data_IF_578766231731
#
_entry.id   IF_578766231731
#
_cell.length_a   1.000
_cell.length_b   1.000
_cell.length_c   1.000
_cell.angle_alpha   90.00
_cell.angle_beta   90.00
_cell.angle_gamma   90.00
#
_symmetry.space_group_name_H-M   'P 1'
#
loop_
_entity.id
_entity.type
_entity.pdbx_description
1 polymer ?
2 non-polymer ?
3 water ?
#
# COMPACT_ATOMS: atom_id res chain seq x y z
N UNK A 19 8.16 11.33 -25.60
CA UNK A 19 7.92 10.03 -24.98
C UNK A 19 9.17 9.16 -24.93
N UNK A 20 9.44 8.58 -23.76
CA UNK A 20 10.58 7.71 -23.59
C UNK A 20 10.11 6.28 -23.83
N UNK A 21 10.88 5.51 -24.58
CA UNK A 21 10.51 4.14 -24.89
C UNK A 21 11.68 3.17 -24.80
N UNK A 22 11.45 2.02 -24.19
CA UNK A 22 12.47 0.98 -24.04
C UNK A 22 11.93 -0.34 -24.55
N UNK A 23 12.60 -0.92 -25.56
CA UNK A 23 12.15 -2.19 -26.12
C UNK A 23 12.30 -3.31 -25.09
N UNK A 24 11.31 -4.19 -25.03
CA UNK A 24 11.34 -5.29 -24.08
C UNK A 24 10.95 -6.61 -24.73
N UNK A 25 11.59 -7.69 -24.30
CA UNK A 25 11.27 -9.01 -24.85
C UNK A 25 9.87 -9.39 -24.38
N UNK A 26 9.31 -10.45 -24.95
CA UNK A 26 7.98 -10.88 -24.56
C UNK A 26 7.96 -11.34 -23.11
N UNK A 27 9.05 -11.98 -22.68
CA UNK A 27 9.14 -12.46 -21.30
C UNK A 27 9.16 -11.29 -20.33
N UNK A 28 9.71 -10.16 -20.77
CA UNK A 28 9.78 -8.97 -19.94
C UNK A 28 8.41 -8.31 -19.79
N UNK A 29 7.67 -8.20 -20.90
CA UNK A 29 6.35 -7.57 -20.88
C UNK A 29 5.40 -8.34 -19.98
N UNK A 30 5.48 -9.67 -19.99
CA UNK A 30 4.60 -10.47 -19.16
C UNK A 30 4.93 -10.29 -17.68
N UNK A 31 6.21 -10.31 -17.38
CA UNK A 31 6.67 -10.15 -16.00
C UNK A 31 6.42 -8.73 -15.51
N UNK A 32 6.54 -7.75 -16.41
CA UNK A 32 6.33 -6.36 -16.06
C UNK A 32 4.85 -6.09 -15.75
N UNK A 33 3.97 -6.56 -16.62
CA UNK A 33 2.54 -6.38 -16.44
C UNK A 33 2.02 -7.07 -15.18
N UNK A 34 2.56 -8.23 -14.87
CA UNK A 34 2.14 -8.96 -13.68
C UNK A 34 2.67 -8.27 -12.42
N UNK A 35 3.84 -7.64 -12.54
CA UNK A 35 4.45 -6.95 -11.41
C UNK A 35 3.73 -5.63 -11.10
N UNK A 36 3.12 -5.04 -12.12
CA UNK A 36 2.42 -3.77 -11.95
C UNK A 36 0.94 -3.87 -11.63
N UNK A 37 0.35 -5.05 -11.79
CA UNK A 37 -1.09 -5.22 -11.55
C UNK A 37 -1.60 -4.71 -10.21
N UNK A 38 -0.82 -4.87 -9.15
CA UNK A 38 -1.23 -4.44 -7.82
C UNK A 38 -0.54 -3.20 -7.24
N UNK A 39 0.03 -2.35 -8.09
CA UNK A 39 0.69 -1.16 -7.60
C UNK A 39 -0.35 -0.05 -7.46
N UNK A 40 -0.65 0.31 -6.21
CA UNK A 40 -1.65 1.33 -5.93
C UNK A 40 -1.49 2.66 -6.65
N UNK A 41 -0.25 3.12 -6.85
CA UNK A 41 -0.02 4.39 -7.54
C UNK A 41 -0.43 4.36 -9.02
N UNK A 42 -0.74 3.17 -9.54
CA UNK A 42 -1.14 3.04 -10.95
C UNK A 42 -2.64 2.81 -11.10
N UNK A 43 -3.34 2.64 -9.99
CA UNK A 43 -4.77 2.39 -10.03
C UNK A 43 -5.62 3.48 -10.64
N UNK A 44 -5.29 4.73 -10.37
CA UNK A 44 -6.09 5.82 -10.91
C UNK A 44 -5.56 6.34 -12.25
N UNK A 45 -5.27 5.44 -13.17
CA UNK A 45 -4.76 5.81 -14.49
C UNK A 45 -5.59 5.16 -15.59
N UNK A 46 -5.86 5.90 -16.67
CA UNK A 46 -6.62 5.35 -17.77
C UNK A 46 -5.69 4.44 -18.57
N UNK A 47 -6.25 3.52 -19.37
CA UNK A 47 -5.47 2.59 -20.17
C UNK A 47 -4.41 3.22 -21.08
N UNK A 48 -4.57 4.51 -21.39
CA UNK A 48 -3.63 5.18 -22.27
C UNK A 48 -2.41 5.73 -21.54
N UNK A 49 -2.62 6.25 -20.33
CA UNK A 49 -1.49 6.78 -19.56
C UNK A 49 -0.67 5.58 -19.10
N UNK A 50 -1.36 4.50 -18.78
CA UNK A 50 -0.74 3.27 -18.31
C UNK A 50 0.14 2.65 -19.38
N UNK A 51 -0.28 2.76 -20.64
CA UNK A 51 0.49 2.19 -21.74
C UNK A 51 1.79 2.94 -21.89
N UNK A 52 1.75 4.25 -21.71
CA UNK A 52 2.95 5.08 -21.81
C UNK A 52 3.92 4.73 -20.68
N UNK A 53 3.37 4.50 -19.49
CA UNK A 53 4.18 4.14 -18.34
C UNK A 53 4.87 2.81 -18.63
N UNK A 54 4.12 1.86 -19.16
CA UNK A 54 4.64 0.54 -19.51
C UNK A 54 5.77 0.61 -20.54
N UNK A 55 5.62 1.45 -21.55
CA UNK A 55 6.66 1.58 -22.57
C UNK A 55 7.92 2.24 -22.01
N UNK A 56 7.75 3.08 -21.00
CA UNK A 56 8.88 3.78 -20.39
C UNK A 56 9.65 2.94 -19.36
N UNK A 57 9.03 1.88 -18.88
CA UNK A 57 9.67 0.99 -17.89
C UNK A 57 10.87 0.27 -18.48
N UNK A 58 11.92 0.16 -17.69
CA UNK A 58 13.13 -0.53 -18.11
C UNK A 58 13.53 -1.48 -16.97
N UNK A 59 14.12 -2.62 -17.30
CA UNK A 59 14.51 -3.56 -16.27
C UNK A 59 15.87 -3.23 -15.68
N UNK A 60 16.10 -3.67 -14.44
CA UNK A 60 17.35 -3.43 -13.76
C UNK A 60 17.66 -4.54 -12.76
N UNK A 61 18.77 -5.21 -12.97
CA UNK A 61 19.15 -6.29 -12.08
C UNK A 61 19.92 -5.71 -10.89
N UNK A 62 19.77 -6.33 -9.74
CA UNK A 62 20.49 -5.85 -8.57
C UNK A 62 21.15 -7.05 -7.93
N UNK A 63 22.32 -6.81 -7.35
CA UNK A 63 23.09 -7.84 -6.67
C UNK A 63 22.79 -7.79 -5.19
N UNK A 64 22.86 -8.93 -4.53
CA UNK A 64 22.63 -8.97 -3.11
C UNK A 64 23.63 -7.99 -2.48
N UNK A 65 23.17 -7.21 -1.50
CA UNK A 65 24.05 -6.26 -0.84
C UNK A 65 24.12 -4.90 -1.50
N UNK A 66 23.62 -4.80 -2.72
CA UNK A 66 23.65 -3.53 -3.45
C UNK A 66 22.72 -2.47 -2.85
N UNK A 67 23.16 -1.21 -2.86
CA UNK A 67 22.36 -0.11 -2.38
C UNK A 67 21.62 0.44 -3.58
N UNK A 68 20.34 0.09 -3.70
CA UNK A 68 19.56 0.58 -4.83
C UNK A 68 19.34 2.07 -4.68
N UNK A 69 19.10 2.50 -3.44
CA UNK A 69 18.87 3.91 -3.13
C UNK A 69 19.58 4.30 -1.83
N UNK A 70 20.20 5.47 -1.83
CA UNK A 70 20.90 5.95 -0.65
C UNK A 70 20.25 7.21 -0.11
N UNK A 71 19.97 7.20 1.19
CA UNK A 71 19.35 8.35 1.82
C UNK A 71 20.21 9.58 1.53
N UNK A 72 19.58 10.68 1.14
CA UNK A 72 20.32 11.89 0.84
C UNK A 72 20.53 12.24 -0.62
N UNK A 73 20.53 11.22 -1.49
CA UNK A 73 20.73 11.47 -2.91
C UNK A 73 19.52 12.15 -3.56
N UNK A 74 19.71 12.61 -4.79
CA UNK A 74 18.64 13.23 -5.53
C UNK A 74 17.87 12.06 -6.11
N UNK A 75 16.56 12.22 -6.29
CA UNK A 75 15.77 11.14 -6.84
C UNK A 75 15.99 11.03 -8.34
N UNK A 76 15.89 9.82 -8.87
CA UNK A 76 16.07 9.62 -10.29
C UNK A 76 14.98 8.70 -10.85
N UNK A 77 14.80 7.55 -10.24
CA UNK A 77 13.79 6.61 -10.72
C UNK A 77 12.80 6.13 -9.66
N UNK A 78 11.69 5.58 -10.15
CA UNK A 78 10.65 5.01 -9.30
C UNK A 78 10.78 3.53 -9.61
N UNK A 79 10.71 2.68 -8.60
CA UNK A 79 10.88 1.26 -8.86
C UNK A 79 9.72 0.37 -8.44
N UNK A 80 9.48 -0.64 -9.27
CA UNK A 80 8.46 -1.63 -9.02
C UNK A 80 9.28 -2.91 -8.93
N UNK A 81 9.05 -3.69 -7.89
CA UNK A 81 9.78 -4.93 -7.68
C UNK A 81 9.30 -6.09 -8.53
N UNK A 82 10.23 -6.75 -9.22
CA UNK A 82 9.87 -7.91 -10.02
C UNK A 82 10.08 -9.14 -9.15
N UNK A 83 11.21 -9.16 -8.43
CA UNK A 83 11.54 -10.25 -7.51
C UNK A 83 12.72 -9.81 -6.66
N UNK A 84 12.86 -10.44 -5.50
CA UNK A 84 13.96 -10.10 -4.60
C UNK A 84 13.48 -9.53 -3.27
N UNK A 85 14.39 -9.46 -2.31
CA UNK A 85 14.06 -8.93 -0.99
C UNK A 85 14.90 -7.69 -0.72
N UNK A 86 14.33 -6.72 0.00
CA UNK A 86 15.01 -5.46 0.30
C UNK A 86 14.72 -4.97 1.70
N UNK A 87 15.72 -4.37 2.33
CA UNK A 87 15.57 -3.81 3.66
C UNK A 87 15.48 -2.30 3.54
N UNK A 88 14.75 -1.68 4.46
CA UNK A 88 14.58 -0.23 4.44
C UNK A 88 15.26 0.37 5.66
N UNK A 89 16.20 1.28 5.43
CA UNK A 89 16.89 1.92 6.54
C UNK A 89 16.73 3.43 6.52
N UNK A 90 16.49 4.00 7.68
CA UNK A 90 16.37 5.44 7.82
C UNK A 90 17.43 5.82 8.85
N UNK A 91 18.36 6.67 8.45
CA UNK A 91 19.41 7.09 9.38
C UNK A 91 18.92 8.26 10.22
N UNK A 92 18.65 7.98 11.49
CA UNK A 92 18.18 9.00 12.43
C UNK A 92 19.22 9.30 13.51
N UNK A 93 19.87 10.45 13.38
CA UNK A 93 20.89 10.87 14.33
C UNK A 93 22.10 9.92 14.37
N UNK A 94 22.82 9.84 13.26
CA UNK A 94 23.99 8.99 13.20
C UNK A 94 23.72 7.50 13.34
N UNK A 95 22.48 7.13 13.62
CA UNK A 95 22.11 5.72 13.79
C UNK A 95 21.17 5.28 12.68
N UNK A 96 21.38 4.05 12.20
CA UNK A 96 20.52 3.52 11.15
C UNK A 96 19.50 2.55 11.68
N UNK A 97 18.22 2.85 11.44
CA UNK A 97 17.14 1.97 11.90
C UNK A 97 16.55 1.21 10.73
N UNK A 98 16.21 -0.05 10.96
CA UNK A 98 15.58 -0.84 9.91
C UNK A 98 14.07 -0.67 10.14
N UNK A 99 13.45 0.19 9.36
CA UNK A 99 12.03 0.47 9.52
C UNK A 99 11.10 -0.47 8.75
N UNK A 100 11.65 -1.43 8.03
CA UNK A 100 10.82 -2.36 7.28
C UNK A 100 11.53 -3.08 6.14
N UNK A 101 10.76 -3.73 5.28
CA UNK A 101 11.32 -4.45 4.15
C UNK A 101 10.29 -4.76 3.08
N UNK A 102 10.78 -5.21 1.92
CA UNK A 102 9.93 -5.58 0.80
C UNK A 102 10.24 -7.03 0.47
N UNK A 103 9.20 -7.79 0.15
CA UNK A 103 9.39 -9.19 -0.17
C UNK A 103 8.82 -9.57 -1.52
N UNK A 104 9.63 -9.46 -2.57
CA UNK A 104 9.22 -9.86 -3.91
C UNK A 104 8.03 -9.14 -4.54
N UNK A 105 7.57 -8.06 -3.92
CA UNK A 105 6.44 -7.30 -4.44
C UNK A 105 6.44 -5.92 -3.83
N UNK A 106 5.87 -4.96 -4.55
CA UNK A 106 5.80 -3.61 -4.03
C UNK A 106 6.57 -2.63 -4.88
N UNK A 107 6.72 -1.41 -4.39
CA UNK A 107 7.42 -0.37 -5.11
C UNK A 107 8.02 0.60 -4.12
N UNK A 108 8.91 1.44 -4.61
CA UNK A 108 9.56 2.43 -3.75
C UNK A 108 10.27 3.49 -4.58
N UNK A 109 10.63 4.59 -3.92
CA UNK A 109 11.34 5.67 -4.59
C UNK A 109 10.43 6.75 -5.15
N UNK A 110 9.17 6.75 -4.73
CA UNK A 110 8.21 7.72 -5.23
C UNK A 110 8.24 9.06 -4.50
N UNK A 111 8.67 9.06 -3.23
CA UNK A 111 8.69 10.29 -2.47
C UNK A 111 9.56 11.40 -3.07
N UNK A 112 10.82 11.10 -3.36
CA UNK A 112 11.71 12.10 -3.93
C UNK A 112 11.20 12.67 -5.23
N UNK A 113 10.53 11.86 -6.03
CA UNK A 113 10.02 12.32 -7.32
C UNK A 113 8.73 13.12 -7.21
N UNK A 114 7.98 12.96 -6.12
CA UNK A 114 6.73 13.70 -5.95
C UNK A 114 6.93 15.03 -5.24
N UNK A 115 7.81 15.05 -4.24
CA UNK A 115 8.04 16.25 -3.46
C UNK A 115 9.39 16.91 -3.71
N UNK A 116 10.08 16.49 -4.76
CA UNK A 116 11.39 17.03 -5.10
C UNK A 116 12.31 17.18 -3.90
N UNK A 117 12.34 16.15 -3.06
CA UNK A 117 13.16 16.14 -1.86
C UNK A 117 14.20 15.03 -2.02
N UNK A 118 15.25 15.05 -1.17
CA UNK A 118 16.27 14.01 -1.28
C UNK A 118 15.72 12.68 -0.77
N UNK A 119 16.30 11.57 -1.21
CA UNK A 119 15.85 10.25 -0.77
C UNK A 119 15.74 10.23 0.75
N UNK A 120 14.60 9.79 1.26
CA UNK A 120 14.37 9.76 2.69
C UNK A 120 14.80 8.48 3.39
N UNK A 121 15.30 7.51 2.63
CA UNK A 121 15.74 6.25 3.21
C UNK A 121 16.66 5.51 2.27
N UNK A 122 17.36 4.52 2.83
CA UNK A 122 18.28 3.70 2.07
C UNK A 122 17.63 2.36 1.83
N UNK A 123 17.68 1.89 0.59
CA UNK A 123 17.10 0.59 0.24
C UNK A 123 18.23 -0.33 -0.19
N UNK A 124 18.36 -1.46 0.49
CA UNK A 124 19.41 -2.42 0.17
C UNK A 124 18.80 -3.76 -0.20
N UNK A 125 19.36 -4.38 -1.23
CA UNK A 125 18.89 -5.68 -1.67
C UNK A 125 19.50 -6.71 -0.73
N UNK A 126 18.69 -7.66 -0.25
CA UNK A 126 19.20 -8.71 0.62
C UNK A 126 19.23 -10.04 -0.12
N UNK A 127 19.22 -9.97 -1.44
CA UNK A 127 19.26 -11.15 -2.29
C UNK A 127 19.36 -10.66 -3.73
N UNK A 128 19.64 -11.57 -4.68
CA UNK A 128 19.72 -11.12 -6.08
C UNK A 128 18.28 -10.75 -6.45
N UNK A 129 18.10 -9.78 -7.33
CA UNK A 129 16.75 -9.42 -7.70
C UNK A 129 16.64 -8.61 -8.96
N UNK A 130 15.42 -8.21 -9.29
CA UNK A 130 15.16 -7.42 -10.49
C UNK A 130 14.12 -6.36 -10.19
N UNK A 131 14.30 -5.20 -10.81
CA UNK A 131 13.38 -4.09 -10.62
C UNK A 131 12.96 -3.54 -11.96
N UNK A 132 11.83 -2.85 -11.97
CA UNK A 132 11.32 -2.20 -13.16
C UNK A 132 11.39 -0.72 -12.81
N UNK A 133 12.21 0.02 -13.54
CA UNK A 133 12.35 1.43 -13.25
C UNK A 133 11.58 2.36 -14.16
N UNK A 134 11.30 3.55 -13.64
CA UNK A 134 10.58 4.58 -14.37
C UNK A 134 11.24 5.91 -14.06
N UNK A 135 11.78 6.56 -15.09
CA UNK A 135 12.48 7.85 -14.96
C UNK A 135 11.58 8.94 -14.37
N UNK A 136 12.18 9.90 -13.69
CA UNK A 136 11.43 10.98 -13.06
C UNK A 136 10.57 11.83 -13.99
N UNK A 137 11.03 12.04 -15.23
CA UNK A 137 10.26 12.85 -16.16
C UNK A 137 8.92 12.20 -16.48
N UNK A 138 8.95 10.94 -16.91
CA UNK A 138 7.70 10.24 -17.22
C UNK A 138 6.83 10.14 -15.98
N UNK A 139 7.47 10.02 -14.82
CA UNK A 139 6.76 9.93 -13.54
C UNK A 139 5.98 11.19 -13.23
N UNK A 140 6.69 12.32 -13.19
CA UNK A 140 6.06 13.61 -12.88
C UNK A 140 5.04 14.03 -13.93
N UNK A 141 5.25 13.59 -15.16
CA UNK A 141 4.37 13.92 -16.27
C UNK A 141 3.03 13.19 -16.19
N UNK A 142 3.04 11.97 -15.64
CA UNK A 142 1.83 11.17 -15.57
C UNK A 142 1.30 10.91 -14.16
N UNK A 143 2.12 10.32 -13.30
CA UNK A 143 1.72 10.00 -11.94
C UNK A 143 1.38 11.24 -11.13
N UNK A 144 2.31 12.20 -11.10
CA UNK A 144 2.14 13.45 -10.36
C UNK A 144 0.96 14.26 -10.88
N UNK A 145 0.74 14.22 -12.19
CA UNK A 145 -0.35 14.93 -12.81
C UNK A 145 -1.64 14.25 -12.36
N UNK A 146 -1.61 12.92 -12.32
CA UNK A 146 -2.76 12.14 -11.92
C UNK A 146 -3.10 12.29 -10.43
N UNK A 147 -2.09 12.53 -9.60
CA UNK A 147 -2.32 12.70 -8.17
C UNK A 147 -3.12 13.99 -7.88
N UNK A 148 -2.92 15.01 -8.71
CA UNK A 148 -3.64 16.28 -8.53
C UNK A 148 -5.13 16.00 -8.69
N UNK A 149 -5.45 15.15 -9.66
CA UNK A 149 -6.84 14.77 -9.93
C UNK A 149 -7.39 14.01 -8.73
N UNK A 150 -6.57 13.10 -8.21
CA UNK A 150 -6.95 12.27 -7.08
C UNK A 150 -7.18 13.14 -5.86
N UNK A 151 -6.33 14.15 -5.69
CA UNK A 151 -6.43 15.07 -4.57
C UNK A 151 -7.76 15.84 -4.57
N UNK A 152 -8.22 16.21 -5.76
CA UNK A 152 -9.48 16.93 -5.86
C UNK A 152 -10.67 16.03 -5.53
N UNK A 153 -10.53 14.73 -5.77
CA UNK A 153 -11.63 13.81 -5.49
C UNK A 153 -11.70 13.38 -4.03
N UNK A 154 -10.55 13.20 -3.38
CA UNK A 154 -10.55 12.69 -2.02
C UNK A 154 -9.95 13.51 -0.89
N UNK A 155 -9.22 14.58 -1.21
CA UNK A 155 -8.62 15.39 -0.16
C UNK A 155 -9.61 15.72 0.95
N UNK A 156 -10.77 16.22 0.55
CA UNK A 156 -11.81 16.59 1.50
C UNK A 156 -12.22 15.39 2.38
N UNK A 157 -12.51 14.27 1.72
CA UNK A 157 -12.91 13.05 2.41
C UNK A 157 -11.87 12.55 3.42
N UNK A 158 -10.60 12.61 3.05
CA UNK A 158 -9.56 12.14 3.94
C UNK A 158 -9.34 13.06 5.14
N UNK A 159 -9.49 14.36 4.94
CA UNK A 159 -9.32 15.30 6.03
C UNK A 159 -10.42 15.13 7.07
N UNK A 160 -11.58 14.67 6.61
CA UNK A 160 -12.73 14.49 7.50
C UNK A 160 -12.76 13.19 8.31
N UNK A 161 -11.89 12.24 7.99
CA UNK A 161 -11.89 10.96 8.72
C UNK A 161 -11.48 11.16 10.18
N UNK A 162 -12.35 10.72 11.11
CA UNK A 162 -12.10 10.84 12.55
C UNK A 162 -10.78 10.23 13.03
N UNK A 163 -10.45 9.03 12.55
CA UNK A 163 -9.22 8.37 13.01
C UNK A 163 -7.92 9.02 12.49
N UNK A 164 -8.02 9.89 11.49
CA UNK A 164 -6.84 10.55 10.95
C UNK A 164 -6.62 11.94 11.56
N UNK A 165 -7.45 12.31 12.53
CA UNK A 165 -7.30 13.62 13.18
C UNK A 165 -6.01 13.69 13.99
N UNK A 166 -5.45 12.53 14.31
CA UNK A 166 -4.22 12.45 15.09
C UNK A 166 -2.99 12.91 14.31
N UNK A 167 -3.07 12.89 12.98
CA UNK A 167 -1.94 13.30 12.15
C UNK A 167 -1.87 14.82 11.99
N UNK A 168 -0.68 15.33 11.73
CA UNK A 168 -0.48 16.76 11.49
C UNK A 168 -1.23 16.97 10.18
N UNK A 169 -1.81 18.15 9.99
CA UNK A 169 -2.57 18.40 8.78
C UNK A 169 -1.77 18.14 7.49
N UNK A 170 -0.47 18.45 7.49
CA UNK A 170 0.35 18.23 6.30
C UNK A 170 0.58 16.74 6.04
N UNK A 171 0.62 15.94 7.11
CA UNK A 171 0.79 14.49 6.99
C UNK A 171 -0.47 13.87 6.40
N UNK A 172 -1.64 14.41 6.74
CA UNK A 172 -2.89 13.89 6.22
C UNK A 172 -2.99 14.11 4.73
N UNK A 173 -2.52 15.25 4.26
CA UNK A 173 -2.57 15.55 2.84
C UNK A 173 -1.67 14.62 2.06
N UNK A 174 -0.60 14.13 2.70
CA UNK A 174 0.32 13.21 2.03
C UNK A 174 -0.30 11.83 1.87
N UNK A 175 -1.29 11.51 2.69
CA UNK A 175 -1.97 10.22 2.59
C UNK A 175 -2.64 10.08 1.22
N UNK A 176 -3.20 11.17 0.73
CA UNK A 176 -3.89 11.18 -0.56
C UNK A 176 -2.97 10.79 -1.72
N UNK A 177 -1.71 11.21 -1.64
CA UNK A 177 -0.74 10.92 -2.69
C UNK A 177 -0.45 9.44 -2.95
N UNK A 178 -0.51 8.62 -1.91
CA UNK A 178 -0.19 7.21 -2.09
C UNK A 178 -1.31 6.19 -2.01
N UNK A 179 -2.55 6.66 -1.88
CA UNK A 179 -3.67 5.74 -1.83
C UNK A 179 -4.10 5.43 -3.27
N UNK A 180 -4.71 4.27 -3.46
CA UNK A 180 -5.19 3.88 -4.76
C UNK A 180 -6.63 3.43 -4.57
N UNK A 181 -7.45 3.60 -5.61
CA UNK A 181 -8.85 3.22 -5.56
C UNK A 181 -9.04 1.81 -6.07
N UNK A 182 -9.87 1.03 -5.37
CA UNK A 182 -10.17 -0.34 -5.79
C UNK A 182 -11.67 -0.54 -5.76
N UNK A 183 -12.23 -1.02 -6.86
CA UNK A 183 -13.68 -1.26 -6.88
C UNK A 183 -13.93 -2.76 -6.92
N UNK A 184 -15.00 -3.17 -6.25
CA UNK A 184 -15.37 -4.57 -6.18
C UNK A 184 -16.84 -4.67 -6.50
N UNK A 185 -17.24 -5.80 -7.08
CA UNK A 185 -18.62 -6.03 -7.42
C UNK A 185 -19.24 -6.84 -6.30
N UNK A 186 -20.57 -6.89 -6.29
CA UNK A 186 -21.30 -7.63 -5.27
C UNK A 186 -20.78 -9.06 -5.19
N UNK A 187 -20.48 -9.52 -3.97
CA UNK A 187 -19.99 -10.87 -3.79
C UNK A 187 -18.48 -11.07 -3.82
N UNK A 188 -17.75 -10.13 -4.41
CA UNK A 188 -16.29 -10.27 -4.49
C UNK A 188 -15.59 -10.31 -3.16
N UNK A 189 -14.59 -11.17 -3.05
CA UNK A 189 -13.81 -11.28 -1.84
C UNK A 189 -12.75 -10.17 -1.91
N UNK A 190 -12.68 -9.35 -0.87
CA UNK A 190 -11.71 -8.28 -0.83
C UNK A 190 -10.42 -8.80 -0.20
N UNK A 191 -10.57 -9.60 0.86
CA UNK A 191 -9.44 -10.22 1.52
C UNK A 191 -9.92 -11.53 2.13
N UNK A 192 -9.00 -12.49 2.28
CA UNK A 192 -9.37 -13.79 2.83
C UNK A 192 -8.67 -14.10 4.14
N UNK A 193 -9.42 -14.73 5.05
CA UNK A 193 -8.90 -15.12 6.35
C UNK A 193 -7.68 -16.02 6.12
N UNK A 194 -6.65 -15.86 6.95
CA UNK A 194 -5.45 -16.69 6.83
C UNK A 194 -4.45 -16.25 5.78
N UNK A 195 -4.88 -15.31 4.92
CA UNK A 195 -4.05 -14.79 3.85
C UNK A 195 -3.01 -13.81 4.39
N UNK A 196 -1.90 -13.65 3.67
CA UNK A 196 -0.86 -12.70 4.08
C UNK A 196 -1.41 -11.31 3.78
N UNK A 197 -0.91 -10.29 4.48
CA UNK A 197 -1.42 -8.93 4.29
C UNK A 197 -0.43 -7.89 3.82
N UNK A 198 -0.85 -7.06 2.87
CA UNK A 198 0.01 -6.01 2.36
C UNK A 198 -0.75 -4.68 2.15
N UNK A 199 -2.04 -4.67 2.47
CA UNK A 199 -2.86 -3.48 2.30
C UNK A 199 -3.74 -3.11 3.47
N UNK A 200 -3.99 -1.80 3.59
CA UNK A 200 -4.86 -1.23 4.62
C UNK A 200 -6.01 -0.63 3.82
N UNK A 201 -7.25 -0.86 4.26
CA UNK A 201 -8.41 -0.34 3.53
C UNK A 201 -9.32 0.66 4.24
N UNK A 202 -9.89 1.56 3.45
CA UNK A 202 -10.83 2.57 3.91
C UNK A 202 -12.03 2.51 2.96
N UNK A 203 -13.21 2.23 3.49
CA UNK A 203 -14.41 2.17 2.65
C UNK A 203 -14.78 3.57 2.15
N UNK A 204 -14.94 3.71 0.84
CA UNK A 204 -15.29 5.00 0.25
C UNK A 204 -16.79 5.01 -0.01
N UNK A 205 -17.30 3.94 -0.60
CA UNK A 205 -18.73 3.81 -0.87
C UNK A 205 -19.11 2.34 -0.92
N UNK A 206 -20.35 2.04 -0.57
CA UNK A 206 -20.78 0.67 -0.57
C UNK A 206 -20.71 0.12 0.85
N UNK A 207 -20.89 -1.18 0.99
CA UNK A 207 -20.85 -1.81 2.29
C UNK A 207 -19.98 -3.07 2.24
N UNK A 208 -19.13 -3.22 3.25
CA UNK A 208 -18.25 -4.37 3.34
C UNK A 208 -18.64 -5.25 4.53
N UNK A 209 -18.80 -6.54 4.29
CA UNK A 209 -19.18 -7.50 5.32
C UNK A 209 -17.96 -8.29 5.77
N UNK A 210 -17.72 -8.30 7.08
CA UNK A 210 -16.58 -9.01 7.65
C UNK A 210 -17.07 -10.31 8.29
N UNK A 211 -16.48 -11.43 7.89
CA UNK A 211 -16.86 -12.73 8.44
C UNK A 211 -15.63 -13.44 8.97
N UNK A 212 -15.87 -14.41 9.84
CA UNK A 212 -14.80 -15.19 10.43
C UNK A 212 -15.31 -16.62 10.61
N UNK A 213 -14.46 -17.60 10.34
CA UNK A 213 -14.84 -18.99 10.49
C UNK A 213 -14.51 -19.48 11.90
N UNK A 214 -15.53 -19.99 12.58
CA UNK A 214 -15.40 -20.49 13.95
C UNK A 214 -14.12 -21.30 14.17
N UNK A 223 -15.30 -24.59 10.30
CA UNK A 223 -16.72 -24.38 10.58
C UNK A 223 -17.30 -23.29 9.67
N UNK A 224 -18.61 -23.05 9.81
CA UNK A 224 -19.27 -22.04 8.98
C UNK A 224 -18.78 -20.62 9.23
N UNK A 225 -19.04 -19.74 8.28
CA UNK A 225 -18.64 -18.34 8.38
C UNK A 225 -19.63 -17.56 9.24
N UNK A 226 -19.11 -16.75 10.18
CA UNK A 226 -19.95 -15.96 11.06
C UNK A 226 -19.73 -14.46 10.84
N UNK A 227 -20.80 -13.72 10.62
CA UNK A 227 -20.66 -12.28 10.44
C UNK A 227 -20.27 -11.63 11.76
N UNK A 228 -19.23 -10.80 11.74
CA UNK A 228 -18.78 -10.15 12.97
C UNK A 228 -18.75 -8.64 12.86
N UNK A 229 -18.93 -8.11 11.65
CA UNK A 229 -18.91 -6.66 11.48
C UNK A 229 -19.21 -6.24 10.06
N UNK A 230 -19.63 -4.98 9.91
CA UNK A 230 -19.89 -4.44 8.59
C UNK A 230 -19.23 -3.06 8.57
N UNK A 231 -18.66 -2.69 7.43
CA UNK A 231 -17.99 -1.40 7.29
C UNK A 231 -18.63 -0.56 6.23
N UNK A 232 -18.92 0.69 6.59
CA UNK A 232 -19.53 1.63 5.67
C UNK A 232 -18.57 2.79 5.41
N UNK A 233 -18.99 3.72 4.56
CA UNK A 233 -18.17 4.87 4.18
C UNK A 233 -17.49 5.53 5.38
N UNK A 234 -16.17 5.67 5.30
CA UNK A 234 -15.43 6.29 6.38
C UNK A 234 -14.79 5.31 7.35
N UNK A 235 -15.20 4.06 7.30
CA UNK A 235 -14.64 3.07 8.21
C UNK A 235 -13.48 2.29 7.57
N UNK A 236 -12.58 1.76 8.40
CA UNK A 236 -11.43 1.04 7.91
C UNK A 236 -11.40 -0.41 8.38
N UNK A 237 -10.58 -1.20 7.70
CA UNK A 237 -10.40 -2.60 8.05
C UNK A 237 -9.10 -3.07 7.39
N UNK A 238 -8.58 -4.20 7.86
CA UNK A 238 -7.36 -4.72 7.29
C UNK A 238 -6.13 -4.15 7.98
N UNK A 239 -6.30 -3.59 9.17
CA UNK A 239 -5.20 -3.00 9.91
C UNK A 239 -4.61 -3.96 10.95
N UNK A 240 -5.43 -4.89 11.42
CA UNK A 240 -4.99 -5.85 12.44
C UNK A 240 -3.77 -6.67 12.02
N UNK A 241 -3.76 -7.16 10.79
CA UNK A 241 -2.63 -7.96 10.29
C UNK A 241 -1.34 -7.13 10.18
N UNK A 242 -1.48 -5.87 9.82
CA UNK A 242 -0.32 -4.99 9.68
C UNK A 242 0.25 -4.58 11.02
N UNK A 243 -0.60 -4.49 12.04
CA UNK A 243 -0.17 -4.10 13.38
C UNK A 243 0.43 -5.23 14.20
N UNK A 244 -0.10 -6.44 14.06
CA UNK A 244 0.39 -7.59 14.80
C UNK A 244 1.31 -8.44 13.95
N UNK A 245 1.42 -8.09 12.68
CA UNK A 245 2.27 -8.85 11.78
C UNK A 245 1.83 -10.31 11.73
N UNK A 246 0.56 -10.53 11.43
CA UNK A 246 0.00 -11.87 11.33
C UNK A 246 -0.87 -11.93 10.08
N UNK A 247 -1.38 -13.13 9.74
CA UNK A 247 -2.23 -13.25 8.54
C UNK A 247 -3.59 -12.62 8.86
N UNK A 248 -4.40 -12.37 7.84
CA UNK A 248 -5.73 -11.79 8.02
C UNK A 248 -6.53 -12.64 9.00
N UNK A 249 -7.13 -12.01 10.01
CA UNK A 249 -7.92 -12.73 10.99
C UNK A 249 -9.34 -13.03 10.51
N UNK A 250 -9.75 -12.44 9.39
CA UNK A 250 -11.10 -12.64 8.89
C UNK A 250 -11.21 -12.32 7.42
N UNK A 251 -12.33 -12.72 6.82
CA UNK A 251 -12.57 -12.43 5.41
C UNK A 251 -13.45 -11.18 5.28
N UNK A 252 -13.45 -10.58 4.10
CA UNK A 252 -14.23 -9.40 3.83
C UNK A 252 -14.77 -9.49 2.40
N UNK A 253 -16.06 -9.27 2.23
CA UNK A 253 -16.68 -9.33 0.92
C UNK A 253 -17.48 -8.07 0.69
N UNK A 254 -17.69 -7.74 -0.57
CA UNK A 254 -18.48 -6.57 -0.92
C UNK A 254 -19.97 -6.90 -1.05
N UNK A 255 -20.81 -6.00 -0.57
CA UNK A 255 -22.25 -6.15 -0.69
C UNK A 255 -22.62 -5.00 -1.62
N UNK A 256 -22.99 -5.34 -2.85
CA UNK A 256 -23.30 -4.33 -3.84
C UNK A 256 -21.95 -3.86 -4.36
N UNK A 257 -21.92 -2.74 -5.07
CA UNK A 257 -20.67 -2.22 -5.60
C UNK A 257 -19.91 -1.46 -4.51
N UNK A 258 -18.65 -1.81 -4.30
CA UNK A 258 -17.84 -1.19 -3.28
C UNK A 258 -16.60 -0.49 -3.81
N UNK A 259 -16.29 0.66 -3.22
CA UNK A 259 -15.10 1.41 -3.58
C UNK A 259 -14.28 1.59 -2.31
N UNK A 260 -13.01 1.20 -2.37
CA UNK A 260 -12.13 1.33 -1.23
C UNK A 260 -10.89 2.11 -1.61
N UNK A 261 -10.33 2.81 -0.62
CA UNK A 261 -9.10 3.54 -0.81
C UNK A 261 -8.09 2.61 -0.13
N UNK A 262 -7.11 2.14 -0.89
CA UNK A 262 -6.11 1.23 -0.33
C UNK A 262 -4.74 1.89 -0.24
N UNK A 263 -3.95 1.38 0.70
CA UNK A 263 -2.61 1.90 0.97
C UNK A 263 -1.73 0.68 1.26
N UNK A 264 -0.49 0.67 0.80
CA UNK A 264 0.37 -0.48 1.08
C UNK A 264 0.90 -0.40 2.51
N UNK A 265 1.42 -1.51 3.01
CA UNK A 265 1.91 -1.54 4.38
C UNK A 265 3.05 -0.58 4.67
N UNK A 266 3.89 -0.30 3.68
CA UNK A 266 4.99 0.63 3.91
C UNK A 266 4.48 2.05 4.11
N UNK A 267 3.47 2.45 3.33
CA UNK A 267 2.89 3.78 3.45
C UNK A 267 2.18 3.88 4.80
N UNK A 268 1.52 2.79 5.17
CA UNK A 268 0.80 2.70 6.42
C UNK A 268 1.76 2.95 7.57
N UNK A 269 2.91 2.29 7.55
CA UNK A 269 3.87 2.46 8.64
C UNK A 269 4.59 3.81 8.63
N UNK A 270 4.75 4.40 7.46
CA UNK A 270 5.40 5.70 7.37
C UNK A 270 4.48 6.85 7.78
N UNK A 271 3.21 6.77 7.41
CA UNK A 271 2.25 7.83 7.69
C UNK A 271 1.32 7.70 8.90
N UNK A 272 0.86 6.50 9.22
CA UNK A 272 -0.11 6.35 10.31
C UNK A 272 0.38 6.05 11.72
N UNK A 273 1.68 6.21 11.97
CA UNK A 273 2.20 5.96 13.31
C UNK A 273 1.44 6.73 14.38
N UNK A 274 1.17 8.03 14.16
CA UNK A 274 0.45 8.85 15.14
C UNK A 274 -0.89 8.28 15.64
N UNK A 275 -1.55 7.45 14.83
CA UNK A 275 -2.82 6.91 15.28
C UNK A 275 -2.79 5.41 15.55
N UNK A 276 -1.61 4.92 15.94
CA UNK A 276 -1.45 3.51 16.26
C UNK A 276 -2.09 3.22 17.61
N UNK A 277 -2.54 4.28 18.27
CA UNK A 277 -3.20 4.15 19.57
C UNK A 277 -4.65 3.91 19.42
N UNK A 278 -5.31 4.79 18.68
CA UNK A 278 -6.73 4.66 18.43
C UNK A 278 -7.02 3.29 17.85
N UNK A 279 -6.08 2.77 17.07
CA UNK A 279 -6.24 1.47 16.44
C UNK A 279 -5.99 0.36 17.43
N UNK A 280 -5.02 0.59 18.31
CA UNK A 280 -4.66 -0.38 19.32
C UNK A 280 -5.85 -0.49 20.28
N UNK A 281 -6.53 0.64 20.46
CA UNK A 281 -7.68 0.70 21.34
C UNK A 281 -8.86 -0.05 20.73
N UNK A 282 -8.98 -0.01 19.41
CA UNK A 282 -10.06 -0.71 18.72
C UNK A 282 -9.75 -2.21 18.68
N UNK A 283 -8.47 -2.54 18.80
CA UNK A 283 -8.05 -3.94 18.79
C UNK A 283 -8.63 -4.66 19.99
N UNK A 284 -8.46 -4.07 21.17
CA UNK A 284 -8.96 -4.63 22.42
C UNK A 284 -10.43 -5.03 22.29
N UNK A 285 -11.19 -4.18 21.60
CA UNK A 285 -12.60 -4.43 21.38
C UNK A 285 -12.80 -5.74 20.59
N UNK A 286 -11.95 -5.97 19.60
CA UNK A 286 -12.04 -7.18 18.80
C UNK A 286 -12.00 -8.41 19.69
N UNK A 287 -11.12 -8.37 20.70
CA UNK A 287 -10.98 -9.49 21.62
C UNK A 287 -12.25 -9.77 22.40
N UNK A 288 -12.78 -8.74 23.05
CA UNK A 288 -14.00 -8.87 23.84
C UNK A 288 -15.13 -9.43 23.00
N UNK A 289 -15.33 -8.88 21.80
CA UNK A 289 -16.39 -9.34 20.94
C UNK A 289 -16.28 -10.82 20.62
N UNK A 290 -15.10 -11.29 20.25
CA UNK A 290 -14.91 -12.69 19.89
C UNK A 290 -15.12 -13.62 21.08
N UNK A 291 -14.60 -13.25 22.24
CA UNK A 291 -14.75 -14.09 23.41
C UNK A 291 -16.25 -14.21 23.69
N UNK A 292 -16.96 -13.10 23.55
CA UNK A 292 -18.40 -13.03 23.78
C UNK A 292 -19.18 -13.91 22.80
N UNK A 293 -18.74 -13.92 21.55
CA UNK A 293 -19.41 -14.71 20.53
C UNK A 293 -18.94 -16.17 20.45
N UNK A 294 -17.64 -16.39 20.65
CA UNK A 294 -17.06 -17.73 20.55
C UNK A 294 -16.48 -18.37 21.83
N UNK A 295 -16.17 -17.57 22.83
CA UNK A 295 -15.61 -18.13 24.06
C UNK A 295 -14.10 -18.10 24.04
N UNK A 296 -13.54 -17.81 22.87
CA UNK A 296 -12.10 -17.74 22.69
C UNK A 296 -11.77 -16.49 21.87
N UNK A 297 -10.63 -15.87 22.16
CA UNK A 297 -10.22 -14.65 21.45
C UNK A 297 -9.60 -14.96 20.08
N UNK A 298 -9.57 -16.25 19.74
CA UNK A 298 -9.02 -16.69 18.45
C UNK A 298 -7.57 -16.26 18.28
N UNK A 299 -6.96 -15.75 19.36
CA UNK A 299 -5.58 -15.30 19.34
C UNK A 299 -5.31 -14.31 18.20
N UNK A 300 -5.91 -13.12 18.31
CA UNK A 300 -5.71 -12.09 17.31
C UNK A 300 -4.66 -11.10 17.80
N UNK A 301 -4.17 -11.34 19.02
CA UNK A 301 -3.14 -10.49 19.60
C UNK A 301 -1.90 -11.31 19.92
#
# INVERSE_FOLDING_TARGET
>A
SVCAEAYNPDEEEDDAESRIIHPKTDDQRNRLQEACKDILLFKNLDPEQMSQVLDAMFEKLVKEGEHVIDQGDDGDNFYVIDRGTFDIYVKCDGVGRCVGNYDNRGSFGELALMYNTPRAATITATSPGALWGLDRVTFRRIIVKNNAKKRKMYESFIESLPFLKSLEVSERLKVVDVIGTKVYNDGEQIIAQGDSADSFFIVESGEVRITMKRKGKSDIEENGAVEIARCLRGQYFGELALVTNKPRAASAHAIGTVKCLAMDVQAFERLLGPCMEIMKRNIATYEEQLVALFGTNMDIVEPTA
#
